data_IF_985929808253
#
_entry.id   IF_985929808253
#
_cell.length_a   1.000
_cell.length_b   1.000
_cell.length_c   1.000
_cell.angle_alpha   90.00
_cell.angle_beta   90.00
_cell.angle_gamma   90.00
#
_symmetry.space_group_name_H-M   'P 1'
#
loop_
_entity.id
_entity.type
_entity.pdbx_description
1 polymer ?
#
# COMPACT_ATOMS: atom_id res chain seq x y z
N UNK A 1 -2.21 35.18 -16.40
CA UNK A 1 -1.25 34.76 -15.72
C UNK A 1 -1.03 33.38 -16.54
N UNK A 2 -0.21 32.74 -17.08
CA UNK A 2 -0.29 31.74 -17.51
C UNK A 2 0.31 30.37 -16.89
N UNK A 3 -0.87 29.42 -16.14
CA UNK A 3 -0.80 28.30 -15.17
C UNK A 3 0.70 27.72 -15.73
N UNK A 4 1.78 27.47 -15.71
CA UNK A 4 2.37 26.58 -16.13
C UNK A 4 1.95 25.46 -15.73
N UNK A 5 1.50 24.06 -16.81
CA UNK A 5 1.88 23.05 -16.70
C UNK A 5 2.82 22.09 -15.48
N UNK A 6 2.24 22.10 -13.87
CA UNK A 6 2.66 21.65 -13.05
C UNK A 6 3.22 20.08 -12.99
N UNK A 7 2.51 19.31 -14.07
CA UNK A 7 2.36 17.82 -14.87
C UNK A 7 3.66 17.87 -15.53
N UNK A 8 4.22 18.87 -16.31
CA UNK A 8 5.17 18.23 -17.18
C UNK A 8 6.43 18.89 -16.30
N UNK A 9 6.22 18.77 -14.93
CA UNK A 9 8.12 18.79 -14.28
C UNK A 9 7.92 17.74 -13.28
N UNK A 10 6.94 17.04 -12.77
CA UNK A 10 6.70 16.25 -11.86
C UNK A 10 5.84 15.03 -12.35
N UNK A 11 6.34 14.21 -13.21
CA UNK A 11 5.31 13.26 -13.78
C UNK A 11 5.02 12.38 -12.59
N UNK A 12 3.99 12.54 -11.76
CA UNK A 12 4.01 11.42 -11.05
C UNK A 12 3.02 10.11 -11.55
N UNK A 13 3.97 9.09 -11.59
CA UNK A 13 3.05 7.70 -12.26
C UNK A 13 2.00 7.30 -10.99
N UNK A 14 0.67 7.65 -11.32
CA UNK A 14 -0.20 7.06 -10.29
C UNK A 14 -0.14 5.57 -10.57
N UNK A 15 -0.68 5.03 -9.62
CA UNK A 15 -0.53 3.59 -9.46
C UNK A 15 -1.74 3.32 -9.00
N UNK A 16 -2.51 1.93 -8.84
CA UNK A 16 -3.10 1.43 -8.14
C UNK A 16 -2.75 0.06 -7.93
N UNK A 17 -3.12 -0.51 -6.86
CA UNK A 17 -2.61 -2.02 -6.06
C UNK A 17 -3.91 -2.88 -5.70
N UNK A 18 -3.76 -3.99 -6.15
CA UNK A 18 -4.80 -4.70 -5.71
C UNK A 18 -4.31 -5.93 -5.39
N UNK A 19 -4.68 -6.19 -3.64
CA UNK A 19 -4.69 -7.14 -3.04
C UNK A 19 -6.03 -7.87 -2.65
N UNK A 20 -5.50 -9.15 -3.34
CA UNK A 20 -6.71 -9.97 -2.09
C UNK A 20 -5.73 -11.46 -1.07
N UNK A 21 -6.17 -11.42 0.10
CA UNK A 21 -5.82 -12.49 0.87
C UNK A 21 -6.66 -13.73 0.77
N UNK A 22 -5.61 -14.79 1.31
CA UNK A 22 -6.33 -16.01 1.78
C UNK A 22 -7.34 -16.05 2.97
N UNK A 23 -7.13 -15.12 3.81
CA UNK A 23 -7.89 -14.79 4.66
C UNK A 23 -9.52 -14.23 4.61
N UNK A 24 -9.84 -14.29 3.55
CA UNK A 24 -11.05 -13.78 3.00
C UNK A 24 -11.39 -12.25 2.67
N UNK A 25 -10.33 -11.32 2.09
CA UNK A 25 -10.78 -10.02 2.31
C UNK A 25 -9.95 -9.73 0.84
N UNK A 26 -10.21 -8.74 0.32
CA UNK A 26 -9.45 -8.02 -1.12
C UNK A 26 -9.46 -6.23 -0.90
N UNK A 27 -8.36 -5.56 -1.20
CA UNK A 27 -8.28 -4.37 -0.59
C UNK A 27 -7.10 -3.35 -1.58
N UNK A 28 -8.34 -2.68 -2.05
CA UNK A 28 -7.68 -1.61 -3.12
C UNK A 28 -6.82 -0.65 -2.60
N UNK A 29 -5.65 -0.33 -3.29
CA UNK A 29 -4.74 0.80 -2.46
C UNK A 29 -4.47 1.47 -3.77
N UNK A 30 -4.30 3.22 -3.89
CA UNK A 30 -3.89 3.48 -4.48
C UNK A 30 -2.54 4.53 -4.40
N UNK A 31 -2.11 5.33 -5.46
CA UNK A 31 -0.68 6.04 -4.75
C UNK A 31 -0.14 6.41 -6.20
N UNK A 32 1.74 6.63 -5.30
CA UNK A 32 2.40 7.19 -6.71
C UNK A 32 3.68 6.68 -6.63
N UNK A 33 4.19 6.74 -7.49
CA UNK A 33 5.82 6.22 -7.87
C UNK A 33 6.84 7.89 -7.87
N UNK A 34 7.71 7.93 -7.08
CA UNK A 34 8.56 8.92 -7.21
C UNK A 34 10.39 8.92 -6.61
N UNK A 35 10.71 8.53 -7.76
CA UNK A 35 11.99 8.01 -7.70
C UNK A 35 12.11 6.42 -7.68
N UNK A 36 12.77 5.93 -6.42
CA UNK A 36 13.05 4.64 -6.01
C UNK A 36 11.96 4.34 -4.77
N UNK A 37 10.98 5.22 -4.80
CA UNK A 37 9.90 5.30 -3.88
C UNK A 37 8.85 4.86 -4.13
N UNK A 38 7.77 4.06 -3.65
CA UNK A 38 6.29 3.93 -4.02
C UNK A 38 5.68 4.16 -2.58
N UNK A 39 4.37 5.08 -3.06
CA UNK A 39 3.71 5.40 -1.68
C UNK A 39 2.07 4.75 -2.35
N UNK A 40 1.79 4.29 -1.36
CA UNK A 40 -0.05 3.86 -1.64
C UNK A 40 -0.94 4.03 -0.02
N UNK A 41 -2.26 5.01 -0.34
CA UNK A 41 -3.12 4.87 0.71
C UNK A 41 -4.18 3.89 0.41
N UNK A 42 -4.74 3.20 1.09
CA UNK A 42 -5.90 2.98 1.20
C UNK A 42 -7.28 3.22 0.16
N UNK A 43 -7.71 3.15 -0.40
CA UNK A 43 -9.00 3.45 -1.12
C UNK A 43 -10.22 2.49 -0.53
N UNK A 44 -10.34 1.43 -0.64
CA UNK A 44 -11.53 0.55 -0.16
C UNK A 44 -10.87 -0.73 0.35
N UNK A 45 -11.45 -1.31 1.07
CA UNK A 45 -11.62 -2.67 1.79
C UNK A 45 -12.65 -3.24 1.64
N UNK A 46 -12.58 -4.69 1.35
CA UNK A 46 -13.96 -5.61 1.27
C UNK A 46 -13.56 -7.10 1.98
N UNK A 47 -13.92 -7.16 2.87
CA UNK A 47 -14.25 -8.47 3.52
C UNK A 47 -15.31 -9.48 2.76
N UNK A 48 -15.20 -10.59 2.76
CA UNK A 48 -16.29 -11.49 2.65
C UNK A 48 -17.62 -11.34 3.58
N UNK A 49 -18.32 -12.04 3.19
CA UNK A 49 -19.88 -11.65 4.17
C UNK A 49 -20.04 -13.40 5.47
N UNK A 50 -19.27 -13.77 4.50
CA UNK A 50 -18.94 -15.37 5.49
C UNK A 50 -17.95 -15.84 5.56
N UNK A 51 -18.14 -16.39 7.36
CA UNK A 51 -16.64 -16.66 7.75
C UNK A 51 -16.71 -17.63 8.69
N UNK A 52 -15.39 -18.85 8.15
CA UNK A 52 -14.52 -20.38 8.62
C UNK A 52 -13.78 -19.46 9.44
N UNK A 53 -14.24 -19.30 10.67
CA UNK A 53 -13.22 -19.65 12.16
C UNK A 53 -12.72 -18.56 13.27
N UNK A 54 -13.18 -17.41 12.76
CA UNK A 54 -13.58 -16.04 13.54
C UNK A 54 -14.43 -14.68 13.73
N UNK A 55 -15.14 -14.42 14.02
CA UNK A 55 -15.75 -13.45 13.82
C UNK A 55 -15.27 -11.69 14.10
N UNK A 56 -14.27 -11.24 12.95
CA UNK A 56 -13.43 -10.37 13.06
C UNK A 56 -13.99 -9.05 12.08
N UNK A 57 -14.61 -8.55 13.45
CA UNK A 57 -15.35 -6.95 13.49
C UNK A 57 -14.24 -6.21 13.47
N UNK A 58 -13.00 -6.16 12.62
CA UNK A 58 -11.35 -5.62 12.26
C UNK A 58 -12.17 -4.61 10.89
N UNK A 59 -11.97 -2.95 11.61
CA UNK A 59 -12.46 -2.28 10.37
C UNK A 59 -11.11 -1.46 10.22
N UNK A 60 -10.45 -1.23 8.75
CA UNK A 60 -9.37 -0.31 8.99
C UNK A 60 -9.37 0.84 8.39
N UNK A 61 -9.53 1.77 9.16
CA UNK A 61 -9.87 2.95 9.20
C UNK A 61 -8.63 3.70 8.33
N UNK A 62 -7.42 3.72 8.61
CA UNK A 62 -6.39 3.79 7.34
C UNK A 62 -5.07 2.73 6.74
N UNK A 63 -4.75 3.01 5.90
CA UNK A 63 -3.70 1.67 5.66
C UNK A 63 -2.71 2.59 4.60
N UNK A 64 -1.44 2.57 4.47
CA UNK A 64 -0.54 3.11 4.60
C UNK A 64 0.99 1.91 4.02
N UNK A 65 1.35 1.87 2.42
CA UNK A 65 2.03 0.66 2.15
C UNK A 65 2.96 1.99 1.52
N UNK A 66 4.53 1.67 1.52
CA UNK A 66 5.47 2.46 1.31
C UNK A 66 6.17 1.48 0.58
N UNK A 67 7.11 1.28 -0.60
CA UNK A 67 7.86 0.03 -0.94
C UNK A 67 9.40 1.53 -1.18
N UNK A 68 10.19 1.05 -0.68
CA UNK A 68 11.85 2.02 -1.06
C UNK A 68 12.55 0.73 -1.80
N UNK A 69 13.32 0.80 -2.71
CA UNK A 69 14.40 0.19 -3.46
C UNK A 69 15.68 1.17 -3.07
N UNK A 70 16.37 1.26 -2.14
CA UNK A 70 17.27 1.95 -1.68
C UNK A 70 18.53 1.69 -2.26
N UNK A 71 18.90 0.30 -3.06
CA UNK A 71 19.99 -0.48 -3.75
C UNK A 71 19.09 -1.52 -5.20
N UNK A 72 19.44 -1.58 -5.90
CA UNK A 72 19.32 -2.78 -7.11
C UNK A 72 18.81 -4.12 -6.47
N UNK A 73 19.70 -4.54 -5.28
CA UNK A 73 19.84 -5.41 -4.51
C UNK A 73 18.91 -5.95 -3.56
N UNK A 74 18.07 -4.77 -2.92
CA UNK A 74 17.23 -4.67 -1.41
C UNK A 74 16.01 -4.01 -1.90
N UNK A 75 15.45 -4.06 -1.24
CA UNK A 75 13.44 -3.54 -1.05
C UNK A 75 13.57 -3.43 0.17
N UNK A 76 12.91 -2.15 1.04
CA UNK A 76 12.38 -2.02 2.28
C UNK A 76 10.83 -2.02 1.90
N UNK A 77 9.87 -2.45 2.71
CA UNK A 77 8.46 -2.66 2.34
C UNK A 77 8.41 -2.20 3.95
N UNK A 78 7.54 -0.87 4.00
CA UNK A 78 6.64 -0.21 5.22
C UNK A 78 4.94 -0.51 5.24
N UNK A 79 4.62 -0.78 6.03
CA UNK A 79 3.19 -1.04 6.21
C UNK A 79 2.76 -0.22 7.56
N UNK A 80 1.81 0.13 7.59
CA UNK A 80 1.03 1.12 8.54
C UNK A 80 -0.32 0.59 8.72
N UNK A 81 -1.06 0.94 9.72
CA UNK A 81 -2.68 -0.03 9.74
C UNK A 81 -3.31 0.76 11.18
N UNK A 82 -4.29 1.43 10.73
CA UNK A 82 -4.87 2.21 12.21
C UNK A 82 -6.70 1.70 11.56
N UNK A 83 -6.92 0.72 12.73
CA UNK A 83 -8.13 0.04 12.70
C UNK A 83 -9.04 0.99 13.91
N UNK A 84 -10.13 -0.26 13.88
CA UNK A 84 -11.27 0.02 15.12
C UNK A 84 -10.48 0.07 16.18
N UNK A 85 -9.45 -1.19 16.57
CA UNK A 85 -8.95 -1.31 17.62
C UNK A 85 -7.39 -0.66 17.88
N UNK A 86 -6.56 -0.91 17.18
CA UNK A 86 -5.16 -0.08 17.10
C UNK A 86 -4.85 0.40 16.14
N UNK A 87 -3.43 0.96 16.33
CA UNK A 87 -2.41 1.25 14.74
C UNK A 87 -1.57 0.11 15.46
N UNK A 88 -1.02 -0.20 13.86
CA UNK A 88 -0.12 -1.07 14.11
C UNK A 88 0.91 -0.88 13.10
N UNK A 89 2.29 -1.13 12.89
CA UNK A 89 3.01 -1.00 11.82
C UNK A 89 4.10 -2.51 11.43
N UNK A 90 4.45 -2.45 10.55
CA UNK A 90 5.08 -3.63 9.83
C UNK A 90 5.82 -3.00 9.30
N UNK A 91 7.49 -3.52 8.99
CA UNK A 91 8.50 -3.57 8.24
C UNK A 91 9.43 -4.95 8.08
N UNK A 92 9.68 -4.67 6.42
CA UNK A 92 10.26 -5.83 5.81
C UNK A 92 11.25 -5.73 5.27
N UNK A 93 12.01 -6.21 5.14
CA UNK A 93 13.55 -5.90 4.25
C UNK A 93 13.89 -7.33 3.38
N UNK A 94 13.71 -7.37 2.48
CA UNK A 94 14.02 -8.21 0.93
C UNK A 94 15.30 -7.89 0.44
N UNK A 95 15.65 -9.00 -0.19
CA UNK A 95 17.18 -9.02 -0.81
C UNK A 95 16.63 -10.03 -2.21
N UNK A 96 16.86 -9.65 -3.70
CA UNK A 96 16.83 -9.65 -4.38
C UNK A 96 17.73 -11.27 -4.72
N UNK A 97 16.56 -12.20 -4.72
CA UNK A 97 17.71 -13.40 -5.61
C UNK A 97 17.76 -13.89 -7.26
N UNK A 98 16.81 -13.29 -7.93
CA UNK A 98 16.64 -13.16 -9.32
C UNK A 98 16.44 -12.02 -9.90
N UNK A 99 17.08 -11.35 -11.01
CA UNK A 99 16.48 -10.69 -11.54
C UNK A 99 17.92 -10.18 -12.36
#
# INVERSE_FOLDING_TARGET
>A
MPVKNATRRDPRVHVAYLTTSSEGWSMMEQGQVRGNMMTFHLKQFLRRSFDVGSRNDLEIREFERQFEMPTYNQMIMKVRAETNVDTEGFTAVYKRIMG
#
